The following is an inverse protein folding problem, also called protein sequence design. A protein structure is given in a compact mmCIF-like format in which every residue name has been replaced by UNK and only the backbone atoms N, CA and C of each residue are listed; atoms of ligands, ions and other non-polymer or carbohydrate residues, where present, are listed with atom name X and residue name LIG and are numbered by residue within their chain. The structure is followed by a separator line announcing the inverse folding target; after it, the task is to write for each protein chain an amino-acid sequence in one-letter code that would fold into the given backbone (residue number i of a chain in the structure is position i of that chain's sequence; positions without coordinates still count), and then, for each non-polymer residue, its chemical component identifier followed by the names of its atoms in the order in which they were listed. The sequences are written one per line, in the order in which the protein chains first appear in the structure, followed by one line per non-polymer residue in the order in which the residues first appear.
data_IF_193261290917
#
_entry.id   IF_193261290917
#
_cell.length_a   1.000
_cell.length_b   1.000
_cell.length_c   1.000
_cell.angle_alpha   90.00
_cell.angle_beta   90.00
_cell.angle_gamma   90.00
#
_symmetry.space_group_name_H-M   'P 1'
#
loop_
_entity.id
_entity.type
_entity.pdbx_description
1 polymer ?
#
# COMPACT_ATOMS: atom_id res chain seq x y z
N UNK A 1 -7.09 24.95 14.17
CA UNK A 1 -6.20 25.18 13.54
C UNK A 1 -7.16 24.60 12.60
N UNK A 2 -7.24 25.11 10.75
CA UNK A 2 -7.45 24.40 9.31
C UNK A 2 -6.79 22.90 9.07
N UNK A 3 -6.96 22.19 9.62
CA UNK A 3 -6.13 20.19 9.47
C UNK A 3 -7.18 20.55 8.15
N UNK A 4 -6.23 21.01 7.02
CA UNK A 4 -6.73 20.88 5.62
C UNK A 4 -4.85 20.37 5.45
N UNK A 5 -4.80 19.18 4.94
CA UNK A 5 -3.63 18.76 4.02
C UNK A 5 -4.05 19.21 2.56
N UNK A 6 -2.69 19.57 1.80
CA UNK A 6 -1.53 19.43 1.80
C UNK A 6 -1.01 20.77 2.59
N UNK A 7 -0.05 20.78 3.55
CA UNK A 7 0.40 22.00 4.30
C UNK A 7 2.25 22.00 3.57
N UNK A 8 2.16 23.00 3.21
CA UNK A 8 3.60 23.58 3.08
C UNK A 8 4.38 24.10 4.09
N UNK A 9 5.72 22.83 4.14
CA UNK A 9 6.66 23.40 5.02
C UNK A 9 8.09 23.62 4.39
N UNK A 10 8.08 23.70 3.11
CA UNK A 10 9.74 23.78 2.77
C UNK A 10 9.32 24.68 1.37
N UNK A 11 10.58 25.24 0.99
CA UNK A 11 10.54 25.82 -0.68
C UNK A 11 12.01 26.05 -0.82
N UNK A 12 12.16 25.60 -2.55
CA UNK A 12 13.61 25.34 -2.92
C UNK A 12 14.66 24.25 -2.36
N UNK A 13 13.94 23.03 -1.77
CA UNK A 13 14.47 22.10 -1.10
C UNK A 13 14.94 21.02 -2.23
N UNK A 14 16.18 20.68 -2.84
CA UNK A 14 16.91 19.82 -3.81
C UNK A 14 16.46 18.83 -3.09
N UNK A 15 15.86 17.61 -3.99
CA UNK A 15 15.58 16.09 -3.85
C UNK A 15 17.06 15.57 -3.32
N UNK A 16 18.18 15.83 -3.42
CA UNK A 16 18.43 14.88 -2.05
C UNK A 16 18.62 15.58 -1.34
N UNK A 17 18.83 17.11 -0.37
CA UNK A 17 18.42 17.38 0.97
C UNK A 17 16.78 16.69 1.41
N UNK A 18 15.98 16.92 0.32
CA UNK A 18 14.49 16.03 0.59
C UNK A 18 14.96 14.85 1.05
N UNK A 19 15.52 13.78 0.24
CA UNK A 19 16.23 12.15 0.56
C UNK A 19 16.65 12.10 2.27
N UNK A 20 17.99 13.02 2.01
CA UNK A 20 18.46 13.05 3.68
C UNK A 20 17.80 13.18 4.66
N UNK A 21 16.35 13.82 4.66
CA UNK A 21 15.46 13.59 5.33
C UNK A 21 14.89 13.13 6.02
N UNK A 22 14.37 12.01 4.60
CA UNK A 22 13.49 11.00 4.95
C UNK A 22 14.52 10.05 5.18
N UNK A 23 15.39 9.93 5.07
CA UNK A 23 16.39 8.79 5.23
C UNK A 23 16.88 8.56 6.95
N UNK A 24 17.18 9.94 7.57
CA UNK A 24 17.58 10.56 8.54
C UNK A 24 15.81 10.34 9.84
N UNK A 25 14.82 9.73 9.33
CA UNK A 25 13.81 9.75 9.82
C UNK A 25 13.44 10.67 10.70
N UNK A 26 13.71 11.97 10.43
CA UNK A 26 13.20 13.41 11.65
C UNK A 26 12.19 13.71 11.80
N UNK A 27 11.06 13.17 11.34
CA UNK A 27 9.91 13.32 11.76
C UNK A 27 9.10 11.72 12.07
N UNK A 28 8.60 11.60 12.98
CA UNK A 28 7.60 10.06 12.66
C UNK A 28 6.10 10.62 12.54
N UNK A 29 5.51 10.09 12.00
CA UNK A 29 4.24 10.51 12.20
C UNK A 29 3.36 11.05 11.17
N UNK A 30 4.22 11.57 10.05
CA UNK A 30 4.02 12.80 8.98
C UNK A 30 4.40 12.20 7.62
N UNK A 31 3.26 12.05 6.62
CA UNK A 31 3.91 12.13 5.39
C UNK A 31 4.29 13.39 4.83
N UNK A 32 5.39 13.03 3.80
CA UNK A 32 6.10 14.79 3.19
C UNK A 32 5.62 13.80 1.49
N UNK A 33 5.76 15.64 1.25
CA UNK A 33 5.63 15.45 -0.80
C UNK A 33 6.09 16.10 -0.99
N UNK A 34 7.58 15.65 -1.79
CA UNK A 34 8.19 17.21 -2.47
C UNK A 34 7.92 17.37 -3.58
N UNK A 35 7.45 17.95 -4.41
CA UNK A 35 7.10 18.78 -5.76
C UNK A 35 8.32 19.05 -6.86
N UNK A 36 8.18 19.07 -7.76
CA UNK A 36 9.21 19.61 -8.86
C UNK A 36 9.65 20.80 -8.66
N UNK A 37 8.98 21.61 -8.36
CA UNK A 37 9.45 22.95 -8.01
C UNK A 37 10.07 23.18 -6.74
N UNK A 38 10.41 22.25 -6.05
CA UNK A 38 11.76 22.58 -4.88
C UNK A 38 10.08 22.68 -3.81
N UNK A 39 8.88 22.82 -3.75
CA UNK A 39 8.29 22.44 -2.22
C UNK A 39 8.10 21.35 -1.74
N UNK A 40 8.13 21.09 -0.67
CA UNK A 40 8.03 20.51 0.82
C UNK A 40 7.05 20.36 1.50
N UNK A 41 5.72 19.47 1.23
CA UNK A 41 4.38 19.36 1.61
C UNK A 41 4.41 18.31 2.85
N UNK A 42 3.73 18.55 4.14
CA UNK A 42 2.91 17.70 4.84
C UNK A 42 1.34 17.65 3.98
N UNK A 43 1.96 16.14 3.54
CA UNK A 43 0.45 15.23 3.03
C UNK A 43 -0.52 14.79 3.66
N UNK A 44 0.00 13.78 4.81
CA UNK A 44 -1.12 13.29 5.47
C UNK A 44 -0.35 12.81 7.11
N UNK A 45 -1.54 12.68 7.76
CA UNK A 45 -0.25 12.23 8.99
C UNK A 45 -0.97 10.81 9.31
N UNK A 46 0.43 9.76 10.51
CA UNK A 46 -0.44 8.76 10.59
C UNK A 46 -0.84 8.68 11.89
N UNK A 47 -2.43 8.25 12.20
CA UNK A 47 -2.83 7.99 13.51
C UNK A 47 -3.46 6.45 13.70
N UNK A 48 -4.06 6.64 14.52
CA UNK A 48 -4.04 5.51 15.29
C UNK A 48 -5.02 4.35 14.17
N UNK A 49 -5.84 4.96 13.70
CA UNK A 49 -6.71 4.40 12.37
C UNK A 49 -6.01 3.64 11.37
N UNK A 50 -4.76 4.78 10.68
CA UNK A 50 -4.11 4.60 10.04
C UNK A 50 -3.00 3.14 10.31
N UNK A 51 -2.69 3.31 11.03
CA UNK A 51 -1.47 2.59 11.46
C UNK A 51 -2.18 1.24 11.72
N UNK A 52 -3.03 0.62 12.42
CA UNK A 52 -4.10 -0.18 12.27
C UNK A 52 -4.28 -1.16 11.23
N UNK A 53 -4.81 0.00 10.30
CA UNK A 53 -4.97 -0.97 8.84
C UNK A 53 -3.72 -1.49 8.21
N UNK A 54 -2.47 -0.59 8.36
CA UNK A 54 -1.08 -1.01 7.88
C UNK A 54 -0.79 -1.86 8.45
N UNK A 55 -0.72 -2.44 9.78
CA UNK A 55 -0.61 -3.36 10.88
C UNK A 55 -1.03 -4.82 9.88
N UNK A 56 -2.56 -4.70 10.23
CA UNK A 56 -3.48 -6.08 9.38
C UNK A 56 -3.76 -6.10 7.85
N UNK A 57 -2.88 -5.21 7.37
CA UNK A 57 -2.21 -5.45 5.82
C UNK A 57 -1.04 -6.22 5.99
N UNK A 58 -0.22 -6.01 7.09
CA UNK A 58 1.07 -6.71 7.11
C UNK A 58 1.03 -8.07 7.42
N UNK A 59 0.01 -8.16 7.97
CA UNK A 59 -0.31 -9.32 8.28
C UNK A 59 -1.05 -10.23 7.28
N UNK A 60 -1.80 -10.18 6.87
CA UNK A 60 -2.54 -10.58 5.62
C UNK A 60 -1.71 -10.93 4.26
N UNK A 61 -0.54 -10.39 4.43
CA UNK A 61 0.58 -10.97 3.19
C UNK A 61 1.56 -11.44 4.38
N UNK A 62 1.82 -11.76 5.71
CA UNK A 62 2.49 -12.37 6.05
C UNK A 62 2.06 -13.45 6.70
N UNK A 63 0.83 -14.06 6.43
CA UNK A 63 0.39 -15.22 6.24
C UNK A 63 0.94 -16.67 5.56
N UNK A 64 1.16 -16.12 4.00
CA UNK A 64 1.44 -16.74 3.26
C UNK A 64 3.17 -17.53 3.56
N UNK A 65 3.43 -16.61 4.26
CA UNK A 65 4.84 -17.68 4.85
C UNK A 65 4.68 -18.42 5.70
N UNK A 66 3.66 -19.15 5.77
CA UNK A 66 3.41 -20.39 6.55
C UNK A 66 4.03 -20.37 8.55
N UNK A 67 3.82 -18.79 8.59
CA UNK A 67 4.59 -19.08 10.33
C UNK A 67 6.24 -18.97 9.75
N UNK A 68 6.81 -19.09 8.92
CA UNK A 68 8.46 -18.51 9.05
C UNK A 68 8.33 -17.24 9.70
N UNK A 69 9.13 -17.12 10.59
CA UNK A 69 10.04 -16.28 11.30
C UNK A 69 10.88 -15.10 10.88
N UNK A 70 11.96 -15.61 10.61
CA UNK A 70 13.47 -15.67 9.74
C UNK A 70 13.46 -16.10 8.63
N UNK A 71 14.24 -15.19 7.76
CA UNK A 71 14.58 -15.46 6.36
C UNK A 71 13.38 -15.94 5.79
N UNK A 72 12.08 -15.07 6.00
CA UNK A 72 10.90 -15.58 5.63
C UNK A 72 11.26 -14.96 3.90
N UNK A 73 10.17 -16.55 3.07
CA UNK A 73 10.34 -16.15 1.41
C UNK A 73 10.07 -15.16 1.40
N UNK A 74 8.98 -13.90 2.12
CA UNK A 74 7.89 -12.96 1.32
C UNK A 74 8.32 -11.84 2.96
N UNK A 75 8.89 -10.62 2.27
CA UNK A 75 9.57 -10.02 3.09
C UNK A 75 8.35 -8.95 3.15
N UNK A 76 8.28 -8.21 4.51
CA UNK A 76 6.59 -7.27 4.41
C UNK A 76 7.36 -6.45 5.18
N UNK A 77 6.98 -5.22 5.17
CA UNK A 77 7.22 -4.18 5.83
C UNK A 77 6.42 -2.88 5.33
N UNK A 78 6.71 -1.72 6.45
CA UNK A 78 5.90 -0.20 6.42
C UNK A 78 7.28 0.59 6.22
N UNK A 79 6.64 1.74 5.47
CA UNK A 79 7.48 2.67 5.38
C UNK A 79 8.84 2.86 4.40
N UNK A 80 9.13 1.72 3.44
CA UNK A 80 10.09 1.64 2.79
C UNK A 80 10.06 2.89 1.43
N UNK A 81 11.32 3.21 2.06
CA UNK A 81 11.57 4.49 0.75
C UNK A 81 11.89 3.98 -0.97
N UNK A 82 11.43 4.20 -1.60
CA UNK A 82 11.69 3.49 -3.42
C UNK A 82 11.80 4.64 -3.97
N UNK A 83 12.65 4.92 -4.91
CA UNK A 83 13.19 5.70 -6.51
C UNK A 83 11.14 5.82 -6.82
N UNK A 84 10.87 7.51 -6.67
CA UNK A 84 10.05 8.39 -7.14
C UNK A 84 10.20 7.94 -8.75
N UNK A 85 8.73 6.98 -9.40
CA UNK A 85 8.88 6.71 -10.95
C UNK A 85 8.30 7.68 -11.37
N UNK A 86 7.91 8.96 -10.70
CA UNK A 86 8.07 10.12 -11.84
C UNK A 86 8.85 11.37 -11.81
N UNK A 87 9.36 11.65 -10.50
CA UNK A 87 10.42 12.68 -10.40
C UNK A 87 11.78 11.75 -10.29
N UNK A 88 12.43 12.30 -11.01
CA UNK A 88 13.99 11.70 -11.16
C UNK A 88 14.59 11.90 -9.71
N UNK A 89 15.29 11.24 -9.21
CA UNK A 89 16.01 11.16 -8.44
C UNK A 89 15.53 11.76 -6.42
N UNK A 90 14.13 11.19 -6.66
CA UNK A 90 13.16 11.80 -5.39
C UNK A 90 12.93 10.29 -4.69
N UNK A 91 13.04 10.36 -3.39
CA UNK A 91 12.38 8.72 -2.97
C UNK A 91 10.97 8.94 -2.46
N UNK A 92 9.80 7.89 -2.86
CA UNK A 92 8.50 7.93 -1.87
C UNK A 92 8.56 6.56 -1.35
N UNK A 93 7.51 6.95 -0.34
CA UNK A 93 7.48 5.85 0.92
C UNK A 93 5.91 5.37 0.64
N UNK A 94 5.59 4.16 0.73
CA UNK A 94 4.72 3.48 1.19
C UNK A 94 4.50 2.73 2.38
N UNK A 95 2.70 2.76 2.54
CA UNK A 95 2.42 2.29 3.84
C UNK A 95 2.75 0.75 3.91
N UNK A 96 2.72 0.05 3.34
CA UNK A 96 3.08 -1.37 3.09
C UNK A 96 3.83 -2.10 1.70
N UNK A 97 5.07 -2.65 2.07
CA UNK A 97 6.06 -3.13 0.61
C UNK A 97 5.72 -5.06 0.70
N UNK A 98 5.77 -5.34 -0.32
CA UNK A 98 5.34 -6.64 -0.42
C UNK A 98 6.56 -7.44 -1.35
N UNK A 99 8.04 -7.59 -1.04
CA UNK A 99 8.45 -8.52 -1.90
C UNK A 99 9.53 -9.93 -1.83
N UNK A 100 10.29 -10.73 -2.79
CA UNK A 100 10.39 -11.64 -2.42
C UNK A 100 12.33 -12.00 -1.55
N UNK A 101 12.04 -12.06 -0.63
CA UNK A 101 13.79 -12.27 0.44
C UNK A 101 14.63 -12.37 -0.90
N UNK A 102 15.80 -11.79 -0.93
CA UNK A 102 16.68 -12.38 -1.64
C UNK A 102 17.52 -13.29 -1.70
N UNK A 103 17.52 -13.99 -0.05
CA UNK A 103 17.85 -15.63 -0.50
C UNK A 103 17.14 -16.72 -1.24
N UNK A 104 15.74 -16.18 -1.90
CA UNK A 104 14.88 -17.26 -2.27
C UNK A 104 14.42 -16.57 -3.44
N UNK A 105 15.06 -16.13 -4.21
CA UNK A 105 15.25 -15.40 -5.46
C UNK A 105 16.75 -15.50 -6.33
N UNK A 106 16.64 -16.36 -7.47
CA UNK A 106 18.17 -15.82 -8.12
C UNK A 106 18.27 -14.40 -8.20
N UNK A 107 19.72 -14.15 -8.10
CA UNK A 107 20.29 -12.63 -7.94
C UNK A 107 20.23 -12.74 -9.97
N UNK A 108 20.33 -10.98 -9.96
CA UNK A 108 19.86 -11.09 -11.45
C UNK A 108 21.13 -11.32 -12.32
N UNK A 109 21.43 -11.68 -13.50
CA UNK A 109 22.85 -11.90 -13.74
C UNK A 109 22.76 -11.06 -14.94
N UNK A 110 22.38 -9.98 -14.83
CA UNK A 110 22.44 -8.49 -15.38
C UNK A 110 22.24 -7.60 -14.69
N UNK A 111 23.81 -6.79 -14.14
CA UNK A 111 23.64 -5.91 -13.03
C UNK A 111 22.20 -4.94 -13.60
N UNK A 112 21.87 -4.54 -12.19
CA UNK A 112 20.62 -3.21 -12.63
C UNK A 112 19.98 -3.04 -13.82
N UNK A 113 18.81 -2.86 -14.31
CA UNK A 113 17.84 -3.57 -13.18
C UNK A 113 17.55 -4.71 -13.98
N UNK A 114 18.46 -5.98 -14.22
CA UNK A 114 18.02 -7.23 -14.52
C UNK A 114 16.92 -8.10 -13.89
N UNK A 115 16.48 -9.39 -14.36
CA UNK A 115 15.41 -9.93 -13.62
C UNK A 115 16.07 -10.75 -12.30
N UNK A 116 15.27 -10.98 -11.10
CA UNK A 116 14.72 -10.20 -10.50
C UNK A 116 14.83 -8.90 -10.48
N UNK A 117 14.28 -7.54 -10.84
CA UNK A 117 14.60 -5.94 -10.81
C UNK A 117 15.37 -6.23 -8.76
N UNK A 118 16.40 -5.86 -8.80
CA UNK A 118 16.91 -5.55 -7.64
C UNK A 118 17.64 -3.89 -7.35
N UNK A 119 17.86 -3.43 -6.55
CA UNK A 119 18.24 -2.41 -6.25
C UNK A 119 19.86 -2.52 -6.51
N UNK A 120 20.93 -1.27 -6.73
CA UNK A 120 22.29 -1.70 -6.71
C UNK A 120 22.90 -2.15 -6.00
N UNK A 121 22.18 -3.10 -5.06
CA UNK A 121 23.36 -3.90 -3.60
C UNK A 121 22.79 -5.64 -3.78
N UNK A 122 22.07 -5.49 -4.92
CA UNK A 122 21.07 -6.65 -4.87
C UNK A 122 20.24 -6.96 -4.75
N UNK A 123 19.29 -6.35 -4.00
CA UNK A 123 17.98 -6.14 -2.95
C UNK A 123 16.69 -6.51 -3.94
N UNK A 124 15.95 -7.53 -3.81
CA UNK A 124 14.62 -7.34 -4.59
C UNK A 124 13.75 -6.27 -4.59
N UNK A 125 13.43 -5.61 -5.40
CA UNK A 125 12.46 -4.80 -5.34
C UNK A 125 10.91 -4.98 -4.97
N UNK A 126 10.06 -4.15 -4.66
CA UNK A 126 8.65 -4.27 -3.88
C UNK A 126 7.90 -4.96 -5.60
N UNK A 127 7.04 -6.02 -4.73
CA UNK A 127 6.15 -6.34 -5.79
C UNK A 127 4.59 -5.86 -5.70
N UNK A 128 4.34 -5.96 -4.56
CA UNK A 128 3.17 -5.35 -3.92
C UNK A 128 2.80 -4.22 -3.07
N UNK A 129 2.88 -3.27 -3.57
CA UNK A 129 2.28 -1.91 -2.77
C UNK A 129 1.10 -1.60 -2.31
N UNK A 130 1.25 -1.49 -0.63
CA UNK A 130 -0.20 -0.52 -0.45
C UNK A 130 0.16 0.72 0.17
N UNK A 131 -1.30 1.32 0.04
CA UNK A 131 -1.44 2.77 0.02
C UNK A 131 -2.57 3.07 1.27
N UNK A 132 -2.52 3.56 2.43
CA UNK A 132 -3.45 4.42 3.21
C UNK A 132 -4.14 5.84 3.06
N UNK A 133 -5.08 6.14 3.01
CA UNK A 133 -5.09 7.65 2.70
C UNK A 133 -6.30 7.45 3.96
N UNK A 134 -5.98 8.46 5.16
CA UNK A 134 -7.00 8.72 6.26
C UNK A 134 -7.68 10.31 5.69
N UNK A 135 -6.62 11.35 5.77
CA UNK A 135 -6.87 12.52 5.10
C UNK A 135 -6.83 13.22 3.58
N UNK A 136 -5.61 12.51 3.32
CA UNK A 136 -5.40 12.90 1.64
C UNK A 136 -6.87 12.52 1.17
N UNK A 137 -7.10 13.78 0.14
CA UNK A 137 -7.82 12.69 -1.48
C UNK A 137 -8.18 11.64 -2.10
N UNK A 138 -9.21 11.00 -2.02
CA UNK A 138 -9.36 9.84 -3.27
C UNK A 138 -8.02 10.04 -4.58
N UNK A 139 -8.75 11.23 -4.92
CA UNK A 139 -7.88 11.63 -6.38
C UNK A 139 -6.55 11.52 -6.11
N UNK A 140 -6.10 12.13 -5.01
CA UNK A 140 -4.17 11.80 -4.87
C UNK A 140 -3.66 10.33 -4.17
N UNK A 141 -4.46 9.73 -3.40
CA UNK A 141 -4.71 8.53 -3.23
C UNK A 141 -4.56 7.87 -4.47
N UNK A 142 -5.55 7.71 -5.32
CA UNK A 142 -5.29 7.52 -6.43
C UNK A 142 -4.08 7.76 -7.78
N UNK A 143 -3.87 9.15 -7.73
CA UNK A 143 -2.52 9.23 -8.64
C UNK A 143 -1.48 8.98 -7.89
N UNK A 144 -1.33 8.34 -6.52
CA UNK A 144 -0.42 8.04 -5.93
C UNK A 144 -0.04 6.18 -6.18
N UNK A 145 -1.07 6.17 -6.32
CA UNK A 145 -1.23 4.21 -6.92
C UNK A 145 -0.95 3.70 -8.53
N UNK A 146 -0.92 5.04 -8.85
CA UNK A 146 -1.08 4.91 -10.20
C UNK A 146 0.82 4.95 -10.75
N UNK A 147 1.13 6.26 -9.78
CA UNK A 147 2.35 6.72 -10.13
C UNK A 147 3.23 5.71 -9.53
N UNK A 148 3.12 4.58 -8.78
CA UNK A 148 3.81 3.33 -8.76
C UNK A 148 3.77 1.79 -9.71
N UNK A 149 2.77 2.04 -10.50
CA UNK A 149 2.77 1.24 -11.75
C UNK A 149 3.60 1.78 -12.31
N UNK A 150 4.15 2.82 -12.68
CA UNK A 150 5.17 3.11 -13.46
C UNK A 150 6.67 2.39 -13.36
N UNK A 151 6.59 2.08 -12.12
CA UNK A 151 7.65 1.12 -11.35
C UNK A 151 6.99 -0.77 -12.41
N UNK A 152 8.18 -0.76 -12.94
CA UNK A 152 8.35 -1.50 -13.98
C UNK A 152 8.22 -3.40 -13.39
N UNK A 153 8.88 -3.31 -12.04
CA UNK A 153 8.78 -4.03 -11.21
C UNK A 153 7.65 -4.00 -10.22
N UNK A 154 6.84 -3.26 -9.92
CA UNK A 154 5.79 -3.27 -9.39
C UNK A 154 4.95 -3.90 -10.10
N UNK A 155 3.77 -5.11 -9.46
CA UNK A 155 2.64 -5.98 -10.13
C UNK A 155 1.41 -5.19 -9.76
N UNK A 156 1.24 -5.33 -8.31
CA UNK A 156 0.24 -4.78 -7.71
C UNK A 156 -0.15 -3.42 -6.84
N UNK A 157 -1.07 -2.65 -7.00
CA UNK A 157 -0.80 -1.56 -5.60
C UNK A 157 -2.24 -1.60 -5.26
N UNK A 158 -2.17 -1.85 -3.92
CA UNK A 158 -3.58 -1.65 -2.96
C UNK A 158 -4.00 0.29 -2.27
N UNK A 159 -4.55 1.03 -3.05
CA UNK A 159 -5.32 1.81 -2.25
C UNK A 159 -6.32 1.36 -1.32
N UNK A 160 -6.04 2.25 0.24
CA UNK A 160 -7.29 1.63 0.83
C UNK A 160 -7.78 3.83 1.18
N UNK A 161 -8.64 4.08 1.26
CA UNK A 161 -9.52 5.45 1.33
C UNK A 161 -10.10 4.84 2.69
N UNK A 162 -9.62 5.86 4.05
CA UNK A 162 -10.79 6.05 5.11
C UNK A 162 -11.59 7.29 4.50
N UNK A 163 -12.18 7.57 4.42
CA UNK A 163 -13.39 8.90 4.26
C UNK A 163 -13.83 9.20 5.49
N UNK A 164 -14.17 10.24 5.90
CA UNK A 164 -14.81 11.23 6.82
C UNK A 164 -15.97 11.02 7.67
N UNK A 165 -15.95 10.68 9.24
CA UNK A 165 -16.15 10.00 10.20
C UNK A 165 -17.94 10.74 9.84
N UNK A 166 -18.70 10.04 9.51
CA UNK A 166 -20.39 10.75 9.88
C UNK A 166 -20.43 11.25 11.41
N UNK A 167 -21.30 12.21 11.09
CA UNK A 167 -21.85 12.50 12.71
C UNK A 167 -22.73 11.43 13.38
N UNK A 168 -23.20 10.23 12.96
CA UNK A 168 -23.93 9.22 13.43
C UNK A 168 -22.96 8.28 13.68
N UNK A 169 -23.53 7.53 14.89
CA UNK A 169 -22.80 6.58 15.19
C UNK A 169 -24.09 5.29 15.80
N UNK A 170 -23.17 4.04 15.21
CA UNK A 170 -23.87 2.94 16.19
C UNK A 170 -24.14 2.51 17.60
N UNK A 171 -24.92 1.16 18.33
CA UNK A 171 -25.22 0.89 19.28
C UNK A 171 -24.05 0.88 20.27
N UNK A 172 -22.55 1.19 19.72
CA UNK A 172 -21.25 1.18 20.68
C UNK A 172 -20.33 1.71 20.51
N UNK A 173 -21.28 3.02 19.71
CA UNK A 173 -20.74 4.61 19.76
C UNK A 173 -19.53 5.06 18.69
N UNK A 174 -19.43 3.98 17.88
CA UNK A 174 -18.34 4.19 16.95
C UNK A 174 -19.15 4.79 15.94
N UNK A 175 -18.26 6.00 15.29
CA UNK A 175 -18.95 6.67 13.85
C UNK A 175 -19.00 5.92 12.57
N UNK A 176 -20.28 5.93 12.35
CA UNK A 176 -20.44 5.39 10.76
C UNK A 176 -19.43 5.94 9.77
N UNK A 177 -18.98 5.11 9.11
CA UNK A 177 -17.94 5.89 8.13
C UNK A 177 -17.95 4.57 6.61
N UNK A 178 -17.76 5.57 5.59
CA UNK A 178 -17.31 5.09 4.37
C UNK A 178 -16.06 4.52 4.25
N UNK A 179 -15.99 3.74 3.68
CA UNK A 179 -14.42 3.45 3.20
C UNK A 179 -14.27 2.81 1.37
N UNK A 180 -13.11 3.05 1.05
CA UNK A 180 -13.15 2.69 -0.06
C UNK A 180 -11.48 1.74 -0.53
N UNK A 181 -11.87 0.71 -1.18
CA UNK A 181 -11.00 -0.13 -1.90
C UNK A 181 -10.14 0.04 -2.74
N UNK A 182 -8.81 0.05 -3.78
CA UNK A 182 -9.25 0.12 -5.00
C UNK A 182 -7.25 -0.85 -5.42
N UNK A 183 -7.92 -2.11 -6.13
CA UNK A 183 -7.25 -2.67 -6.70
C UNK A 183 -5.82 -2.13 -8.16
N UNK A 184 -5.23 -1.80 -8.22
CA UNK A 184 -4.33 -1.79 -9.35
C UNK A 184 -3.62 -2.69 -9.95
N UNK A 185 -3.21 -3.02 -11.08
CA UNK A 185 -2.82 -4.64 -11.42
C UNK A 185 -1.55 -3.97 -12.96
N UNK A 186 -0.51 -4.02 -12.84
CA UNK A 186 0.43 -3.95 -14.00
C UNK A 186 0.24 -4.28 -15.06
N UNK A 187 0.03 -3.28 -15.95
CA UNK A 187 -0.16 -3.84 -17.60
C UNK A 187 -2.12 -3.94 -18.08
N UNK A 188 -2.82 -3.76 -17.01
CA UNK A 188 -3.90 -4.06 -17.15
C UNK A 188 -4.82 -2.85 -17.05
N UNK A 189 -5.59 -1.64 -17.82
CA UNK A 189 -5.86 -0.66 -17.41
C UNK A 189 -7.46 -0.54 -16.56
N UNK A 190 -7.20 0.64 -16.24
CA UNK A 190 -8.19 0.72 -14.72
C UNK A 190 -7.38 0.31 -13.97
N UNK A 191 -8.47 0.06 -13.01
CA UNK A 191 -8.76 -0.56 -11.52
C UNK A 191 -9.87 -0.81 -11.20
N UNK A 192 -10.19 -2.33 -10.07
CA UNK A 192 -11.17 -2.57 -9.73
C UNK A 192 -11.53 -1.79 -8.27
N UNK A 193 -12.74 -1.54 -7.42
CA UNK A 193 -13.40 -0.57 -6.64
C UNK A 193 -14.04 -1.53 -5.58
N UNK A 194 -13.88 -0.75 -4.23
CA UNK A 194 -14.90 -1.70 -3.46
C UNK A 194 -15.05 -0.54 -2.64
N UNK A 195 -16.61 0.00 -2.87
CA UNK A 195 -17.09 0.57 -1.41
C UNK A 195 -17.23 -0.53 -0.73
N UNK A 196 -16.91 0.28 1.05
CA UNK A 196 -17.12 -0.47 2.17
C UNK A 196 -17.08 0.04 3.38
N UNK A 197 -16.99 -0.08 4.42
CA UNK A 197 -17.43 0.51 5.60
C UNK A 197 -18.81 0.04 5.88
N UNK A 198 -19.61 1.06 6.81
CA UNK A 198 -21.11 0.84 7.34
C UNK A 198 -21.61 0.89 6.69
N UNK A 199 -21.40 2.36 5.67
CA UNK A 199 -22.26 2.99 4.79
C UNK A 199 -21.83 2.85 3.18
N UNK A 200 -22.70 3.32 2.17
CA UNK A 200 -22.25 3.61 1.37
C UNK A 200 -21.85 5.06 0.84
N UNK A 201 -20.57 4.66 0.34
CA UNK A 201 -20.22 6.81 -0.49
C UNK A 201 -21.25 7.75 -0.47
N UNK A 202 -20.87 8.52 -0.05
CA UNK A 202 -22.06 10.19 -0.87
C UNK A 202 -23.49 9.71 -0.45
N UNK A 203 -23.70 8.85 0.32
CA UNK A 203 -25.77 8.39 0.38
C UNK A 203 -25.81 9.04 2.01
N UNK A 204 -26.73 9.47 1.95
CA UNK A 204 -27.71 9.92 3.51
C UNK A 204 -27.16 9.00 4.23
N UNK A 205 -27.12 9.51 6.01
CA UNK A 205 -27.20 8.78 7.27
C UNK A 205 -27.92 8.13 7.65
N UNK A 206 -29.06 7.33 6.97
CA UNK A 206 -29.60 6.65 7.58
C UNK A 206 -29.74 5.19 6.81
N UNK A 207 -29.97 4.29 8.15
CA UNK A 207 -29.93 2.70 8.10
C UNK A 207 -30.28 2.23 6.65
N UNK A 208 -31.38 3.06 5.76
CA UNK A 208 -31.50 2.85 3.97
C UNK A 208 -30.02 1.70 3.54
N UNK A 209 -28.98 2.85 3.87
CA UNK A 209 -27.76 3.50 2.70
C UNK A 209 -26.55 2.28 3.33
N UNK A 210 -26.68 0.84 3.92
CA UNK A 210 -25.79 0.37 4.65
C UNK A 210 -24.75 -0.29 3.38
N UNK A 211 -23.53 -0.30 3.50
CA UNK A 211 -22.82 -1.17 2.69
C UNK A 211 -23.06 -2.69 2.91
N UNK A 212 -22.79 -3.84 1.86
CA UNK A 212 -23.33 -4.80 1.94
C UNK A 212 -21.75 -5.70 2.98
N UNK A 213 -20.88 -4.97 3.23
CA UNK A 213 -19.53 -5.38 3.63
C UNK A 213 -20.09 -5.37 5.29
N UNK A 214 -20.80 -6.43 6.03
CA UNK A 214 -21.61 -6.39 7.16
C UNK A 214 -20.90 -7.97 7.70
N UNK A 215 -20.50 -8.80 7.30
CA UNK A 215 -19.76 -9.74 8.21
C UNK A 215 -18.35 -10.42 7.52
N UNK A 216 -17.60 -11.11 8.32
CA UNK A 216 -16.14 -11.80 7.22
C UNK A 216 -17.02 -12.82 6.33
N UNK A 217 -15.76 -12.86 5.62
CA UNK A 217 -15.93 -13.90 4.62
C UNK A 217 -16.91 -13.54 3.34
N UNK A 218 -17.49 -12.73 2.96
CA UNK A 218 -18.00 -12.14 2.38
C UNK A 218 -17.35 -12.22 0.63
N UNK A 219 -17.38 -13.01 0.00
CA UNK A 219 -16.67 -12.95 -1.35
C UNK A 219 -16.88 -11.48 -2.24
N UNK A 220 -17.90 -10.75 -2.26
CA UNK A 220 -17.59 -9.89 -2.95
C UNK A 220 -16.65 -8.24 -2.22
N UNK A 221 -16.62 -8.82 -0.76
CA UNK A 221 -15.58 -7.32 -0.10
C UNK A 221 -14.29 -8.87 0.22
N UNK A 222 -14.06 -9.44 -0.73
CA UNK A 222 -12.49 -9.92 -0.52
C UNK A 222 -11.39 -9.25 -1.75
N UNK A 223 -10.25 -9.13 -1.39
CA UNK A 223 -9.20 -8.83 -2.43
C UNK A 223 -8.60 -10.24 -2.21
N UNK A 224 -8.52 -10.54 -3.84
CA UNK A 224 -7.63 -11.66 -4.22
C UNK A 224 -5.99 -11.24 -5.01
N UNK A 225 -5.10 -11.32 -4.73
CA UNK A 225 -3.84 -10.96 -5.08
C UNK A 225 -3.08 -12.75 -5.22
N UNK A 226 -2.30 -13.25 -6.41
CA UNK A 226 -1.89 -14.25 -6.43
C UNK A 226 -0.74 -14.06 -5.38
N UNK A 227 0.11 -14.82 -4.77
CA UNK A 227 1.02 -14.81 -4.25
C UNK A 227 2.51 -15.38 -5.27
N UNK A 228 2.08 -15.66 -6.13
CA UNK A 228 3.00 -15.80 -7.28
C UNK A 228 3.87 -14.88 -7.51
N UNK A 229 2.84 -13.64 -7.72
CA UNK A 229 3.14 -11.93 -8.40
C UNK A 229 4.05 -11.14 -7.60
N UNK A 230 4.53 -12.29 -6.12
CA UNK A 230 5.94 -11.61 -5.59
C UNK A 230 7.06 -12.32 -6.23
N UNK A 231 6.85 -13.41 -6.67
CA UNK A 231 8.12 -13.95 -7.02
C UNK A 231 8.61 -14.07 -8.65
N UNK A 232 7.99 -13.81 -9.73
CA UNK A 232 7.66 -13.85 -10.89
C UNK A 232 8.09 -12.40 -11.71
N UNK A 233 8.37 -12.47 -12.37
CA UNK A 233 8.76 -10.99 -13.05
C UNK A 233 7.76 -10.85 -14.52
N UNK A 234 7.47 -9.87 -14.94
CA UNK A 234 6.38 -9.11 -15.84
C UNK A 234 6.93 -9.87 -17.05
N UNK A 235 6.72 -9.98 -18.21
CA UNK A 235 6.79 -10.86 -19.58
C UNK A 235 7.16 -9.94 -20.58
N UNK A 236 7.32 -8.53 -19.95
CA UNK A 236 8.16 -7.66 -21.10
C UNK A 236 9.55 -7.32 -20.71
N UNK A 237 10.11 -7.70 -19.31
CA UNK A 237 11.46 -7.68 -18.81
C UNK A 237 11.91 -9.16 -19.39
N UNK A 238 12.80 -9.85 -20.88
CA UNK A 238 12.83 -10.77 -21.37
C UNK A 238 13.56 -11.64 -19.54
N UNK A 239 12.95 -12.74 -19.13
CA UNK A 239 13.63 -13.81 -18.63
C UNK A 239 15.19 -13.47 -18.66
N UNK A 240 16.00 -13.63 -17.67
CA UNK A 240 17.56 -14.06 -18.30
C UNK A 240 17.16 -15.32 -18.35
N UNK A 241 18.15 -15.67 -19.15
CA UNK A 241 17.75 -17.37 -20.11
C UNK A 241 18.63 -18.13 -18.98
N UNK A 242 17.78 -18.99 -18.45
CA UNK A 242 17.63 -19.58 -17.31
C UNK A 242 17.20 -19.17 -16.04
N UNK A 243 16.02 -17.69 -15.59
CA UNK A 243 16.04 -17.35 -14.75
C UNK A 243 14.44 -18.13 -14.86
N UNK A 244 14.18 -19.14 -13.29
CA UNK A 244 12.64 -19.83 -13.40
C UNK A 244 12.20 -19.49 -12.12
N UNK A 245 11.60 -19.15 -11.81
CA UNK A 245 10.32 -18.47 -10.25
C UNK A 245 10.40 -19.64 -9.76
N UNK A 246 10.61 -19.91 -8.75
CA UNK A 246 9.96 -20.82 -8.08
C UNK A 246 9.87 -20.01 -6.60
N UNK A 247 8.39 -20.62 -6.53
CA UNK A 247 7.48 -20.20 -5.03
C UNK A 247 8.33 -21.39 -4.22
N UNK A 248 8.69 -20.58 -3.40
CA UNK A 248 9.38 -21.22 -2.13
C UNK A 248 8.32 -22.68 -1.49
N UNK A 249 8.45 -23.78 -1.56
CA UNK A 249 8.06 -24.68 -0.86
C UNK A 249 6.93 -24.41 0.64
N UNK A 250 8.01 -23.62 1.39
CA UNK A 250 7.05 -22.74 2.82
C UNK A 250 6.22 -21.92 2.58
N UNK A 251 6.54 -21.06 1.55
CA UNK A 251 5.00 -20.69 0.90
C UNK A 251 3.80 -21.68 0.95
N UNK A 252 2.77 -21.06 1.78
CA UNK A 252 1.64 -21.89 1.74
C UNK A 252 0.18 -21.76 1.57
N UNK A 253 0.23 -20.78 0.44
CA UNK A 253 -0.96 -19.91 0.11
C UNK A 253 -1.09 -19.55 -1.48
N UNK A 254 -1.97 -19.98 -2.10
CA UNK A 254 -1.85 -19.95 -3.47
C UNK A 254 -2.30 -18.19 -3.72
N UNK A 255 -3.32 -17.19 -3.11
CA UNK A 255 -3.40 -16.05 -2.86
C UNK A 255 -3.58 -15.68 -1.62
N UNK A 256 -3.04 -14.14 -1.46
CA UNK A 256 -3.39 -13.28 -0.56
C UNK A 256 -4.73 -12.87 -0.66
N UNK A 257 -5.82 -12.96 0.43
CA UNK A 257 -6.66 -13.04 0.58
C UNK A 257 -7.58 -11.79 1.58
N UNK A 258 -7.52 -10.70 1.20
CA UNK A 258 -7.57 -9.73 2.21
C UNK A 258 -9.25 -9.64 2.08
N UNK A 259 -9.66 -9.33 3.34
CA UNK A 259 -11.10 -9.13 4.13
C UNK A 259 -11.39 -7.80 4.23
N UNK A 260 -12.13 -6.74 3.50
CA UNK A 260 -12.24 -5.59 3.65
C UNK A 260 -13.18 -5.44 5.22
N UNK A 261 -14.20 -6.41 5.44
CA UNK A 261 -14.59 -6.64 6.71
C UNK A 261 -13.82 -6.60 7.84
N UNK A 262 -12.66 -7.03 7.83
CA UNK A 262 -11.71 -7.27 8.67
C UNK A 262 -10.95 -5.36 9.06
N UNK A 263 -10.50 -4.80 8.07
CA UNK A 263 -9.91 -3.74 7.44
C UNK A 263 -11.01 -2.58 8.50
N UNK A 264 -12.43 -2.95 7.87
CA UNK A 264 -13.46 -1.83 8.55
C UNK A 264 -13.33 -2.37 9.93
N UNK A 265 -13.79 -3.24 10.61
CA UNK A 265 -13.65 -3.55 11.98
C UNK A 265 -12.59 -2.99 12.75
N UNK A 266 -11.74 -3.26 12.19
CA UNK A 266 -10.18 -2.55 13.26
C UNK A 266 -10.15 -0.92 12.84
N UNK A 267 -10.52 -0.96 11.80
CA UNK A 267 -10.75 1.00 11.48
C UNK A 267 -12.17 1.46 12.58
N UNK A 268 -12.75 1.09 12.93
CA UNK A 268 -14.26 1.52 13.32
C UNK A 268 -13.86 1.28 15.44
N UNK A 269 -12.72 0.24 15.62
CA UNK A 269 -12.49 -0.27 16.73
C UNK A 269 -11.36 0.83 17.53
N UNK A 270 -10.85 1.67 16.47
CA UNK A 270 -9.71 2.93 16.88
C UNK A 270 -9.92 3.97 16.88
N UNK A 271 -11.33 4.09 16.51
CA UNK A 271 -11.82 5.33 16.66
C UNK A 271 -11.79 5.89 18.37
N UNK A 272 -11.35 7.47 18.04
CA UNK A 272 -11.24 8.32 19.18
C UNK A 272 -12.77 8.58 18.97
N UNK A 273 -13.28 8.66 20.34
CA UNK A 273 -14.81 8.43 20.67
C UNK A 273 -14.94 10.06 21.10
#
# INVERSE_FOLDING_TARGET
MNDSFPFKIGSKITAEEYNNFLQRKESSGYKYEHITNGDVYVIDMSDPEHNAVVELLQDYFNIANGGVILNKPISVSGDGFHYNPTVMGQFIASDVIVKPNGNHVQQPIVPYPGPPPGDKNGNPHARIICEVANKQSIGNLRNKCQNWLNQVYVRYVLGIKLHEKRTTRDLQRRFYRSMTAMLFQQGVPGYITWDFGTHQLGRPTDNAYLSGCNAPNIPAFQITIPVNAVFWDPPTIPAAAGYFPVVPPTVTLCNFTIDLFEIQQEVLNQQEN
#
